data_IF_054710201510
#
_entry.id   IF_054710201510
#
_cell.length_a   1.000
_cell.length_b   1.000
_cell.length_c   1.000
_cell.angle_alpha   90.00
_cell.angle_beta   90.00
_cell.angle_gamma   90.00
#
_symmetry.space_group_name_H-M   'P 1'
#
loop_
_entity.id
_entity.type
_entity.pdbx_description
1 polymer ?
#
# COMPACT_ATOMS: atom_id res chain seq x y z
N UNK A 1 -7.68 16.46 19.28
CA UNK A 1 -6.48 17.54 18.67
C UNK A 1 -5.28 16.69 18.43
N UNK A 2 -4.59 16.25 19.51
CA UNK A 2 -3.15 15.38 19.32
C UNK A 2 -3.22 14.47 17.99
N UNK A 3 -4.34 13.68 18.00
CA UNK A 3 -4.48 12.06 16.69
C UNK A 3 -3.94 13.18 15.66
N UNK A 4 -4.85 13.94 15.51
CA UNK A 4 -4.59 14.96 14.14
C UNK A 4 -3.46 15.50 13.65
N UNK A 5 -2.95 15.77 14.74
CA UNK A 5 -1.18 16.50 14.42
C UNK A 5 0.03 15.19 14.05
N UNK A 6 -0.70 13.72 14.58
CA UNK A 6 0.19 12.78 14.15
C UNK A 6 0.08 12.23 13.70
N UNK A 7 -1.03 12.16 12.70
CA UNK A 7 -1.26 11.76 11.82
C UNK A 7 -0.66 12.59 10.27
N UNK A 8 -0.90 13.68 10.11
CA UNK A 8 -0.60 14.45 9.36
C UNK A 8 1.29 15.10 9.60
N UNK A 9 1.98 15.22 10.59
CA UNK A 9 3.53 14.73 10.51
C UNK A 9 3.90 13.44 10.51
N UNK A 10 3.39 12.43 10.23
CA UNK A 10 3.38 10.97 9.42
C UNK A 10 3.64 11.45 8.29
N UNK A 11 2.55 11.78 7.44
CA UNK A 11 2.11 11.93 6.14
C UNK A 11 3.36 13.20 5.31
N UNK A 12 3.02 14.36 6.29
CA UNK A 12 4.39 15.06 5.57
C UNK A 12 5.80 14.24 5.71
N UNK A 13 6.22 13.63 7.21
CA UNK A 13 7.63 13.13 6.85
C UNK A 13 8.16 12.08 5.65
N UNK A 14 6.50 11.35 5.46
CA UNK A 14 7.00 10.11 4.08
C UNK A 14 7.33 11.17 2.54
N UNK A 15 6.67 12.32 2.52
CA UNK A 15 7.04 12.95 1.30
C UNK A 15 8.39 14.41 1.47
N UNK A 16 7.91 14.76 2.98
CA UNK A 16 9.35 15.99 2.50
C UNK A 16 10.67 15.14 3.09
N UNK A 17 10.54 13.66 3.69
CA UNK A 17 12.19 13.36 3.81
C UNK A 17 12.55 12.64 2.29
N UNK A 18 12.35 12.43 1.01
CA UNK A 18 12.89 12.29 -0.15
C UNK A 18 13.08 13.15 -0.63
N UNK A 19 11.71 13.91 -0.84
CA UNK A 19 12.26 15.69 -1.27
C UNK A 19 13.37 16.51 -1.13
N UNK A 20 13.70 16.47 0.40
CA UNK A 20 14.92 16.56 0.79
C UNK A 20 16.49 15.91 0.38
N UNK A 21 16.52 14.82 0.34
CA UNK A 21 17.08 13.60 -0.27
C UNK A 21 17.23 14.33 -1.48
N UNK A 22 16.78 14.47 -2.04
CA UNK A 22 16.37 14.29 -4.18
C UNK A 22 16.64 15.84 -4.23
N UNK A 23 16.72 17.10 -3.20
CA UNK A 23 16.86 18.44 -3.35
C UNK A 23 18.30 18.66 -3.02
N UNK A 24 19.09 18.19 -1.69
CA UNK A 24 20.07 17.67 -1.15
C UNK A 24 21.08 17.25 -2.55
N UNK A 25 21.10 16.24 -2.51
CA UNK A 25 21.74 15.27 -3.51
C UNK A 25 22.20 16.03 -4.95
N UNK A 26 20.81 16.60 -5.66
CA UNK A 26 20.90 17.83 -6.81
C UNK A 26 22.15 19.33 -6.33
N UNK A 27 21.20 19.41 -5.40
CA UNK A 27 22.44 20.85 -4.22
C UNK A 27 23.71 20.60 -4.36
N UNK A 28 24.14 19.46 -3.76
CA UNK A 28 25.68 19.00 -3.90
C UNK A 28 26.13 18.75 -5.16
N UNK A 29 26.05 18.03 -5.97
CA UNK A 29 25.94 17.62 -7.37
C UNK A 29 26.32 19.14 -8.07
N UNK A 30 25.11 20.46 -7.90
CA UNK A 30 25.79 21.35 -8.44
C UNK A 30 26.95 21.94 -7.72
N UNK A 31 26.74 22.35 -6.41
CA UNK A 31 27.59 22.78 -5.87
C UNK A 31 29.41 22.13 -6.31
N UNK A 32 29.03 21.02 -6.29
CA UNK A 32 30.70 20.05 -7.00
C UNK A 32 31.21 20.58 -7.73
N UNK A 33 30.42 20.75 -9.22
CA UNK A 33 31.05 21.05 -10.35
C UNK A 33 30.44 22.67 -10.44
N UNK A 34 29.97 23.17 -10.05
CA UNK A 34 30.19 24.81 -9.81
C UNK A 34 32.14 25.23 -9.33
N UNK A 35 31.94 24.22 -8.10
CA UNK A 35 33.28 25.08 -7.57
C UNK A 35 34.49 24.08 -8.21
N UNK A 36 34.21 23.40 -9.07
CA UNK A 36 35.25 22.36 -10.27
C UNK A 36 35.05 23.35 -10.78
N UNK A 37 34.56 23.85 -11.44
CA UNK A 37 35.07 25.11 -12.80
C UNK A 37 35.17 26.09 -12.49
N UNK A 38 34.78 26.74 -11.23
CA UNK A 38 35.57 28.22 -10.99
C UNK A 38 36.61 27.42 -10.60
N UNK A 39 37.71 26.29 -10.23
CA UNK A 39 38.85 26.30 -9.92
C UNK A 39 39.57 25.85 -11.18
N UNK A 40 39.09 25.26 -12.08
CA UNK A 40 39.52 25.15 -13.54
C UNK A 40 39.52 26.54 -14.47
N UNK A 41 39.11 27.78 -14.34
CA UNK A 41 38.66 28.97 -15.44
C UNK A 41 38.05 28.37 -16.47
N UNK A 42 37.21 27.67 -16.59
CA UNK A 42 36.80 27.17 -17.42
C UNK A 42 35.61 28.19 -18.20
N UNK A 43 35.34 28.43 -19.83
CA UNK A 43 34.44 29.17 -20.37
C UNK A 43 32.70 28.99 -20.10
N UNK A 44 32.12 29.98 -20.22
CA UNK A 44 30.85 29.77 -20.01
C UNK A 44 29.96 29.02 -20.60
N UNK A 45 30.29 27.89 -22.11
CA UNK A 45 29.90 27.23 -22.72
C UNK A 45 29.54 25.83 -21.79
N UNK A 46 30.47 25.78 -20.75
CA UNK A 46 30.49 24.45 -19.80
C UNK A 46 29.72 24.68 -18.99
N UNK A 47 29.18 25.66 -18.77
CA UNK A 47 28.28 25.88 -17.24
C UNK A 47 26.44 25.55 -18.31
N UNK A 48 26.47 25.79 -19.26
CA UNK A 48 25.26 25.51 -19.96
C UNK A 48 25.23 23.56 -19.87
N UNK A 49 26.29 22.97 -20.24
CA UNK A 49 26.18 21.67 -19.95
C UNK A 49 26.02 20.89 -18.69
N UNK A 50 26.39 21.69 -17.75
CA UNK A 50 26.66 21.49 -16.57
C UNK A 50 25.02 21.74 -16.28
N UNK A 51 24.03 22.61 -16.09
CA UNK A 51 22.59 23.01 -15.81
C UNK A 51 22.14 21.97 -16.84
N UNK A 52 22.34 21.03 -17.59
CA UNK A 52 21.90 20.17 -18.50
C UNK A 52 22.04 18.86 -17.54
N UNK A 53 23.29 18.50 -17.52
CA UNK A 53 23.37 17.21 -16.43
C UNK A 53 22.70 17.58 -14.63
N UNK A 54 22.59 18.61 -14.46
CA UNK A 54 22.16 18.38 -12.96
C UNK A 54 20.04 18.31 -13.30
N UNK A 55 19.12 18.83 -14.59
CA UNK A 55 18.36 18.63 -14.95
C UNK A 55 17.99 17.21 -15.15
N UNK A 56 19.08 16.45 -16.06
CA UNK A 56 18.93 15.22 -16.41
C UNK A 56 18.88 14.02 -15.09
N UNK A 57 20.05 15.03 -13.90
CA UNK A 57 19.87 13.67 -12.47
C UNK A 57 18.72 14.02 -11.84
N UNK A 58 18.22 15.27 -11.84
CA UNK A 58 17.05 15.69 -10.91
C UNK A 58 15.72 15.15 -11.76
N UNK A 59 15.55 15.02 -12.88
CA UNK A 59 14.55 14.23 -14.16
C UNK A 59 14.52 12.44 -13.02
N UNK A 60 15.90 12.05 -13.24
CA UNK A 60 15.91 10.26 -13.06
C UNK A 60 15.76 10.60 -12.00
N UNK A 61 16.35 10.87 -10.29
CA UNK A 61 15.98 10.57 -9.43
C UNK A 61 14.22 10.84 -8.85
N UNK A 62 14.20 11.88 -9.39
CA UNK A 62 12.01 12.00 -9.03
C UNK A 62 11.87 10.60 -10.16
N UNK A 63 11.87 10.29 -11.22
CA UNK A 63 11.52 8.99 -11.49
C UNK A 63 11.79 7.75 -10.98
N UNK A 64 12.39 7.53 -10.12
CA UNK A 64 12.94 6.82 -9.58
C UNK A 64 12.38 6.57 -7.90
N UNK A 65 12.31 7.96 -7.87
CA UNK A 65 11.22 8.20 -6.43
C UNK A 65 9.73 7.67 -6.91
N UNK A 66 9.66 8.08 -7.70
CA UNK A 66 7.59 7.85 -8.07
C UNK A 66 7.66 6.39 -8.35
N UNK A 67 8.41 5.77 -9.20
CA UNK A 67 8.44 4.65 -10.03
C UNK A 67 8.52 3.70 -8.33
N UNK A 68 9.58 3.95 -7.28
CA UNK A 68 9.43 2.97 -5.91
C UNK A 68 8.37 3.37 -5.16
N UNK A 69 7.26 4.60 -5.31
CA UNK A 69 6.41 4.04 -4.42
C UNK A 69 5.79 3.49 -5.34
N UNK A 70 5.12 3.63 -6.66
CA UNK A 70 4.18 2.85 -7.51
C UNK A 70 3.78 1.74 -7.14
N UNK A 71 5.14 0.84 -7.31
CA UNK A 71 5.71 -0.41 -6.58
C UNK A 71 4.99 -0.74 -5.65
N UNK A 72 5.19 -0.05 -4.29
CA UNK A 72 4.72 -0.49 -3.02
C UNK A 72 3.33 -0.55 -2.90
N UNK A 73 2.87 0.40 -3.55
CA UNK A 73 1.29 0.50 -3.33
C UNK A 73 0.84 -0.93 -3.84
N UNK A 74 1.17 -1.25 -5.50
CA UNK A 74 0.80 -1.93 -5.86
C UNK A 74 1.08 -3.66 -4.97
N UNK A 75 1.85 -3.61 -4.99
CA UNK A 75 2.49 -4.59 -3.83
C UNK A 75 1.74 -5.07 -2.87
N UNK A 76 1.55 -3.86 -1.65
CA UNK A 76 0.62 -3.84 -0.61
C UNK A 76 -1.46 -3.99 -1.10
N UNK A 77 -1.16 -3.40 -2.13
CA UNK A 77 -3.08 -4.06 -2.64
C UNK A 77 -2.77 -5.99 -3.16
N UNK A 78 -1.99 -5.90 -3.28
CA UNK A 78 -2.00 -7.54 -4.09
C UNK A 78 -2.19 -8.49 -2.30
N UNK A 79 -0.83 -7.98 -1.54
CA UNK A 79 -1.08 -8.40 -0.03
C UNK A 79 -2.34 -8.42 0.95
N UNK A 80 -3.25 -7.75 0.43
CA UNK A 80 -4.81 -7.23 1.26
C UNK A 80 -5.47 -7.92 0.38
N UNK A 81 -5.18 -7.54 -1.04
CA UNK A 81 -6.04 -9.00 -1.67
C UNK A 81 -5.70 -10.27 -1.11
N UNK A 82 -4.75 -11.01 -1.24
CA UNK A 82 -4.71 -12.39 -0.43
C UNK A 82 -4.89 -12.88 0.68
N UNK A 83 -4.70 -11.30 1.78
CA UNK A 83 -5.18 -12.02 3.12
C UNK A 83 -6.76 -11.79 3.37
N UNK A 84 -7.30 -11.19 2.38
CA UNK A 84 -9.01 -11.02 2.64
C UNK A 84 -9.27 -12.68 1.85
N UNK A 85 -9.03 -12.79 1.11
CA UNK A 85 -8.90 -14.10 -0.16
C UNK A 85 -8.63 -15.52 1.05
N UNK A 86 -7.69 -15.68 1.88
CA UNK A 86 -7.43 -16.69 2.96
C UNK A 86 -8.78 -16.66 4.40
N UNK A 87 -8.97 -14.87 4.43
CA UNK A 87 -10.31 -15.00 5.27
C UNK A 87 -11.66 -15.62 4.82
N UNK A 88 -11.79 -15.52 3.52
CA UNK A 88 -12.94 -15.65 3.04
C UNK A 88 -13.01 -17.39 2.96
N UNK A 89 -11.75 -17.94 2.70
CA UNK A 89 -11.82 -19.13 2.39
C UNK A 89 -11.95 -19.67 3.76
N UNK A 90 -11.64 -19.46 4.53
CA UNK A 90 -11.45 -19.66 6.04
C UNK A 90 -12.70 -20.01 6.88
N UNK A 91 -13.49 -18.69 6.45
CA UNK A 91 -14.97 -18.97 6.67
C UNK A 91 -16.15 -19.78 5.95
N UNK A 92 -15.72 -19.58 4.92
CA UNK A 92 -16.65 -20.88 3.65
C UNK A 92 -16.33 -22.10 4.08
N UNK A 93 -14.90 -22.57 4.91
CA UNK A 93 -14.44 -24.11 5.14
C UNK A 93 -15.28 -24.46 6.55
N UNK A 94 -15.41 -23.35 7.34
CA UNK A 94 -15.59 -23.65 8.85
C UNK A 94 -17.10 -23.91 8.93
N UNK A 95 -18.30 -23.00 7.85
CA UNK A 95 -19.31 -23.06 7.44
C UNK A 95 -19.94 -24.55 6.47
N UNK A 96 -18.81 -24.60 5.56
CA UNK A 96 -18.98 -26.21 4.86
C UNK A 96 -18.66 -27.63 5.90
N UNK A 97 -17.74 -27.10 7.15
CA UNK A 97 -17.10 -27.92 8.35
C UNK A 97 -18.69 -28.40 8.73
N UNK A 98 -19.41 -27.38 9.19
CA UNK A 98 -20.91 -27.55 10.05
C UNK A 98 -22.08 -27.93 9.40
N UNK A 99 -22.04 -27.77 7.63
CA UNK A 99 -23.33 -28.31 6.88
C UNK A 99 -22.63 -30.14 7.05
N UNK A 100 -21.03 -30.15 7.10
CA UNK A 100 -20.49 -31.85 7.06
C UNK A 100 -20.51 -32.43 8.06
N UNK A 101 -20.97 -31.85 9.06
CA UNK A 101 -20.93 -32.48 10.62
C UNK A 101 -22.50 -32.12 10.80
N UNK A 102 -23.67 -31.63 10.44
CA UNK A 102 -24.70 -32.21 10.76
C UNK A 102 -25.62 -33.34 9.84
N UNK A 103 -24.84 -33.93 8.96
CA UNK A 103 -25.51 -35.42 9.13
C UNK A 103 -25.10 -36.32 9.95
N UNK A 104 -24.20 -36.03 10.53
CA UNK A 104 -24.48 -36.81 12.34
C UNK A 104 -25.63 -36.36 13.34
N UNK A 105 -26.35 -35.23 12.93
CA UNK A 105 -27.27 -35.28 13.97
C UNK A 105 -28.72 -35.97 13.44
N UNK A 106 -29.00 -36.24 14.53
CA UNK A 106 -30.00 -37.50 14.56
C UNK A 106 -31.39 -37.03 14.71
N UNK A 107 -31.81 -35.50 15.18
CA UNK A 107 -32.98 -34.76 14.91
C UNK A 107 -33.10 -33.68 13.96
N UNK A 108 -34.06 -33.98 13.20
CA UNK A 108 -33.91 -33.97 11.46
C UNK A 108 -34.31 -32.04 11.69
N UNK A 109 -34.89 -31.66 12.72
CA UNK A 109 -34.73 -30.01 13.11
C UNK A 109 -34.00 -29.33 13.07
N UNK A 110 -32.85 -30.16 14.21
CA UNK A 110 -31.85 -29.83 14.19
C UNK A 110 -30.71 -29.58 13.33
N UNK A 111 -30.85 -30.83 12.39
CA UNK A 111 -30.43 -31.11 11.03
C UNK A 111 -30.24 -30.21 10.02
N UNK A 112 -31.41 -29.72 10.19
CA UNK A 112 -32.24 -28.64 9.02
C UNK A 112 -31.65 -27.12 9.81
N UNK A 113 -31.66 -26.70 10.64
CA UNK A 113 -31.02 -25.82 11.19
C UNK A 113 -29.76 -25.45 11.05
N UNK A 114 -28.96 -26.02 11.71
CA UNK A 114 -27.62 -26.13 11.74
C UNK A 114 -27.43 -26.00 9.79
N UNK A 115 -28.02 -26.61 9.06
CA UNK A 115 -27.66 -26.34 7.71
C UNK A 115 -28.08 -24.97 7.42
N UNK A 116 -29.40 -24.65 7.46
CA UNK A 116 -29.48 -23.50 7.28
C UNK A 116 -28.57 -21.90 7.86
N UNK A 117 -28.07 -22.31 9.20
CA UNK A 117 -27.37 -21.21 9.31
C UNK A 117 -25.82 -21.27 8.77
N UNK A 118 -25.56 -22.39 8.14
CA UNK A 118 -24.21 -22.36 7.89
C UNK A 118 -24.76 -21.87 6.71
N UNK A 119 -25.15 -21.88 5.85
CA UNK A 119 -25.54 -21.33 4.52
C UNK A 119 -25.91 -19.71 4.71
N UNK A 120 -26.89 -19.14 5.90
CA UNK A 120 -26.50 -17.76 5.87
C UNK A 120 -25.39 -17.54 6.65
N UNK A 121 -24.52 -17.91 6.86
CA UNK A 121 -23.22 -17.54 7.35
C UNK A 121 -22.57 -17.41 6.01
N UNK A 122 -22.59 -18.65 5.04
CA UNK A 122 -21.59 -18.92 3.79
C UNK A 122 -22.15 -17.39 3.26
N UNK A 123 -23.40 -16.96 2.92
CA UNK A 123 -24.40 -15.89 2.25
C UNK A 123 -23.90 -14.49 2.53
N UNK A 124 -23.53 -14.23 3.87
CA UNK A 124 -22.99 -12.70 4.82
C UNK A 124 -21.71 -12.58 4.13
N UNK A 125 -21.01 -13.60 4.50
CA UNK A 125 -19.65 -13.20 4.16
C UNK A 125 -19.58 -13.66 2.12
N UNK A 126 -20.24 -13.96 1.64
CA UNK A 126 -20.24 -13.92 -0.08
C UNK A 126 -20.70 -12.07 -0.01
N UNK A 127 -21.75 -11.60 0.30
CA UNK A 127 -22.77 -10.60 0.20
C UNK A 127 -21.86 -9.48 0.84
N UNK A 128 -21.23 -9.32 1.91
CA UNK A 128 -20.94 -8.54 2.78
C UNK A 128 -19.67 -8.14 2.89
N UNK A 129 -19.03 -9.11 2.35
CA UNK A 129 -16.66 -9.06 2.50
C UNK A 129 -17.01 -9.12 0.86
N UNK A 130 -17.32 -9.61 -0.01
CA UNK A 130 -16.92 -9.81 -1.72
C UNK A 130 -17.09 -8.53 -1.80
N UNK A 131 -18.32 -7.24 -1.87
CA UNK A 131 -18.36 -6.21 -3.02
C UNK A 131 -16.98 -5.23 -2.11
N UNK A 132 -16.75 -5.35 -1.02
CA UNK A 132 -15.76 -4.41 0.04
C UNK A 132 -14.34 -4.85 -1.23
N UNK A 133 -14.42 -5.94 -1.56
CA UNK A 133 -13.16 -6.15 -2.94
C UNK A 133 -13.04 -5.86 -3.90
N UNK A 134 -13.97 -5.17 -4.25
CA UNK A 134 -14.10 -4.85 -5.85
C UNK A 134 -14.18 -3.42 -5.67
N UNK A 135 -15.29 -2.53 -5.13
CA UNK A 135 -15.36 -1.16 -5.05
C UNK A 135 -14.42 -0.24 -4.15
N UNK A 136 -13.34 -0.87 -3.66
CA UNK A 136 -12.22 -0.30 -2.47
C UNK A 136 -11.29 0.23 -3.41
N UNK A 137 -11.06 1.61 -3.18
CA UNK A 137 -9.75 1.96 -4.14
C UNK A 137 -8.68 2.61 -3.21
N UNK A 138 -9.29 2.08 -2.17
CA UNK A 138 -8.36 2.46 -1.43
C UNK A 138 -7.80 1.11 0.25
N UNK A 139 -7.22 0.68 0.53
CA UNK A 139 -6.80 -0.36 2.05
C UNK A 139 -7.55 -0.23 3.20
N UNK A 140 -8.80 -0.60 3.23
CA UNK A 140 -9.14 -0.77 4.58
C UNK A 140 -9.17 -1.22 5.84
N UNK A 141 -8.14 -2.70 5.91
CA UNK A 141 -7.78 -3.11 6.99
C UNK A 141 -6.74 -2.37 7.95
N UNK A 142 -7.72 -1.24 8.51
CA UNK A 142 -7.26 -0.95 10.17
C UNK A 142 -8.20 -2.23 10.49
N UNK A 143 -7.55 -2.74 11.44
CA UNK A 143 -7.71 -3.64 11.93
C UNK A 143 -7.98 -2.89 13.75
N UNK A 144 -8.94 -2.28 14.40
CA UNK A 144 -8.86 -1.89 15.29
C UNK A 144 -8.65 -3.47 16.48
N UNK A 145 -7.84 -3.28 17.30
CA UNK A 145 -7.68 -4.09 18.65
C UNK A 145 -9.03 -4.65 18.90
N UNK A 146 -8.71 -5.82 18.64
CA UNK A 146 -9.97 -6.97 19.64
C UNK A 146 -9.58 -6.81 21.59
N UNK A 147 -10.46 -6.32 22.05
CA UNK A 147 -10.44 -5.59 23.50
C UNK A 147 -10.04 -7.36 24.17
#
# INVERSE_FOLDING_TARGET
>A
MLLKESLSNRMTRDRVTPALMIGGALFLFSFGIHFLLLKLRVPAAATVLDDLAIAVLGALLFFLYVSAISLNQEYKRAKERIILITELNHHIRDALTVIQCSRGIADEKDRAHCVEEAVQRIDWVLTDLVPTIGSAKKPRLYSPEQN
#
